data_IF_226172533909
#
_entry.id   IF_226172533909
#
_cell.length_a   1.000
_cell.length_b   1.000
_cell.length_c   1.000
_cell.angle_alpha   90.00
_cell.angle_beta   90.00
_cell.angle_gamma   90.00
#
_symmetry.space_group_name_H-M   'P 1'
#
loop_
_entity.id
_entity.type
_entity.pdbx_description
1 polymer ?
#
# COMPACT_ATOMS: atom_id res chain seq x y z
N UNK A 1 30.75 9.24 22.43
CA UNK A 1 29.39 9.09 22.89
C UNK A 1 28.59 9.27 22.47
N UNK A 2 27.94 9.17 20.88
CA UNK A 2 27.24 10.09 20.06
C UNK A 2 25.80 8.65 19.98
N UNK A 3 24.35 9.38 21.00
CA UNK A 3 23.63 8.57 20.99
C UNK A 3 23.34 8.00 19.49
N UNK A 4 23.00 7.33 18.87
CA UNK A 4 22.63 6.60 17.64
C UNK A 4 21.20 6.74 17.95
N UNK A 5 21.07 8.02 17.50
CA UNK A 5 19.36 8.03 16.57
C UNK A 5 19.81 7.82 14.91
N UNK A 6 18.34 7.14 14.76
CA UNK A 6 17.53 6.19 13.45
C UNK A 6 18.17 7.18 11.93
N UNK A 7 18.97 6.47 11.51
CA UNK A 7 20.13 6.78 9.91
C UNK A 7 18.33 6.65 9.13
N UNK A 8 18.19 7.51 8.54
CA UNK A 8 17.15 7.28 7.11
C UNK A 8 18.35 6.91 6.43
N UNK A 9 18.08 5.54 5.84
CA UNK A 9 18.96 5.34 5.04
C UNK A 9 18.07 4.72 3.49
N UNK A 10 18.86 5.52 2.23
CA UNK A 10 18.11 4.84 0.75
C UNK A 10 18.85 4.33 0.30
N UNK A 11 17.56 3.84 -0.23
CA UNK A 11 18.02 2.47 -0.82
C UNK A 11 17.09 2.99 -2.36
N UNK A 12 17.78 2.18 -3.39
CA UNK A 12 17.54 2.51 -5.05
C UNK A 12 17.27 1.16 -5.83
N UNK A 13 16.68 1.15 -6.24
CA UNK A 13 16.35 0.04 -7.12
C UNK A 13 16.08 0.00 -8.76
N UNK A 14 16.85 -0.52 -9.49
CA UNK A 14 16.20 -0.54 -10.81
C UNK A 14 16.00 -1.49 -11.21
N UNK A 15 14.69 -1.50 -11.78
CA UNK A 15 14.07 -2.80 -12.73
C UNK A 15 13.83 -2.38 -14.20
N UNK A 16 14.32 -3.41 -14.75
CA UNK A 16 14.56 -3.46 -16.62
C UNK A 16 12.95 -3.57 -16.58
N UNK A 17 12.78 -2.62 -17.54
CA UNK A 17 10.98 -2.91 -18.17
C UNK A 17 11.06 -3.02 -19.50
N UNK A 18 12.40 -3.27 -20.49
CA UNK A 18 11.83 -3.06 -22.10
C UNK A 18 13.00 -3.52 -22.26
N UNK A 19 13.48 -3.98 -23.53
CA UNK A 19 14.81 -3.60 -24.17
C UNK A 19 14.32 -3.61 -25.80
N UNK A 20 14.36 -2.19 -26.31
CA UNK A 20 14.32 -1.51 -27.32
C UNK A 20 15.68 -2.22 -28.86
N UNK A 21 15.14 -2.61 -29.52
CA UNK A 21 15.82 -3.33 -30.67
C UNK A 21 15.76 -2.54 -31.50
N UNK A 22 16.59 -1.54 -31.57
CA UNK A 22 17.22 -0.69 -32.67
C UNK A 22 18.73 -0.67 -32.99
N UNK A 23 18.63 0.46 -33.63
CA UNK A 23 20.04 -0.29 -34.18
C UNK A 23 21.34 -0.20 -33.52
N UNK A 24 21.22 -0.35 -32.02
CA UNK A 24 21.93 -0.29 -30.94
C UNK A 24 20.78 -0.96 -30.00
N UNK A 25 20.88 -2.33 -28.90
CA UNK A 25 19.88 -2.71 -28.17
C UNK A 25 20.13 -1.42 -26.87
N UNK A 26 18.94 -0.75 -26.89
CA UNK A 26 19.05 -0.01 -25.54
C UNK A 26 17.98 -0.48 -24.65
N UNK A 27 18.09 -0.79 -23.31
CA UNK A 27 17.33 -1.34 -21.98
C UNK A 27 17.12 -0.22 -21.32
N UNK A 28 15.73 -0.39 -21.14
CA UNK A 28 14.82 0.81 -21.07
C UNK A 28 14.51 0.40 -18.98
N UNK A 29 15.05 1.39 -18.73
CA UNK A 29 15.10 0.81 -17.07
C UNK A 29 14.00 1.85 -16.20
N UNK A 30 12.97 1.68 -15.52
CA UNK A 30 12.48 1.88 -14.26
C UNK A 30 13.68 2.08 -13.05
N UNK A 31 13.03 3.35 -12.33
CA UNK A 31 14.09 3.41 -11.19
C UNK A 31 13.08 3.61 -9.78
N UNK A 32 13.37 3.43 -8.72
CA UNK A 32 12.86 3.62 -7.50
C UNK A 32 13.80 4.09 -6.34
N UNK A 33 13.30 4.45 -5.96
CA UNK A 33 14.07 5.35 -4.16
C UNK A 33 13.30 5.19 -3.18
N UNK A 34 13.47 4.57 -2.17
CA UNK A 34 12.78 4.56 -0.74
C UNK A 34 13.68 4.92 0.19
N UNK A 35 12.96 5.57 0.99
CA UNK A 35 13.87 6.05 1.90
C UNK A 35 13.30 5.22 3.40
N UNK A 36 13.71 4.87 4.47
CA UNK A 36 13.64 3.33 5.48
C UNK A 36 14.52 3.81 6.36
N UNK A 37 13.61 3.86 7.64
CA UNK A 37 14.40 3.81 8.39
C UNK A 37 14.95 2.37 9.43
N UNK A 38 14.21 1.01 8.24
CA UNK A 38 14.18 0.21 8.76
C UNK A 38 15.82 -0.57 8.15
N UNK A 39 16.42 -1.51 8.62
CA UNK A 39 17.81 -2.06 7.91
C UNK A 39 17.22 -3.53 7.12
N UNK A 40 16.48 -3.04 5.81
CA UNK A 40 16.30 -3.96 4.77
C UNK A 40 16.63 -3.68 3.67
N UNK A 41 17.18 -4.56 3.09
CA UNK A 41 17.13 -5.20 1.27
C UNK A 41 16.83 -3.90 0.94
N UNK A 42 17.20 -3.49 -0.50
CA UNK A 42 16.88 -2.78 -1.49
C UNK A 42 15.90 -3.59 -1.79
N UNK A 43 15.48 -4.32 -2.09
CA UNK A 43 14.55 -5.65 -2.95
C UNK A 43 13.47 -6.12 -2.13
N UNK A 44 13.99 -5.77 -0.24
CA UNK A 44 12.98 -6.34 0.86
C UNK A 44 12.29 -5.13 0.83
N UNK A 45 12.93 -4.15 0.76
CA UNK A 45 12.38 -2.57 0.76
C UNK A 45 10.79 -2.17 -0.73
N UNK A 46 11.26 -2.22 -1.71
CA UNK A 46 10.38 -2.68 -2.96
C UNK A 46 9.37 -3.86 -2.37
N UNK A 47 9.63 -4.62 -1.58
CA UNK A 47 8.34 -5.39 -1.89
C UNK A 47 7.50 -5.27 -0.67
N UNK A 48 8.02 -4.35 0.79
CA UNK A 48 7.67 -3.98 1.62
C UNK A 48 6.65 -2.78 1.07
N UNK A 49 7.55 -2.14 0.13
CA UNK A 49 6.28 -0.79 -0.64
C UNK A 49 5.16 -1.11 -1.58
N UNK A 50 5.39 -2.66 -1.75
CA UNK A 50 4.71 -2.94 -2.61
C UNK A 50 3.27 -3.36 -2.10
N UNK A 51 3.13 -3.84 -0.97
CA UNK A 51 1.99 -3.69 0.03
C UNK A 51 1.10 -2.41 -0.16
N UNK A 52 1.78 -1.34 -0.09
CA UNK A 52 1.19 0.04 -0.22
C UNK A 52 0.07 -0.01 -1.65
N UNK A 53 0.05 -0.73 -2.62
CA UNK A 53 -0.71 -1.09 -3.44
C UNK A 53 -2.14 -1.67 -2.68
N UNK A 54 -1.86 -2.82 -2.23
CA UNK A 54 -3.11 -3.37 -1.18
C UNK A 54 -4.08 -2.35 -0.77
N UNK A 55 -3.10 -1.29 0.64
CA UNK A 55 -3.82 -0.15 0.87
C UNK A 55 -4.46 0.65 0.24
N UNK A 56 -4.02 1.28 -0.84
CA UNK A 56 -4.82 2.28 -1.95
C UNK A 56 -6.03 1.40 -2.29
N UNK A 57 -6.06 0.15 -2.63
CA UNK A 57 -7.02 -0.93 -2.70
C UNK A 57 -7.95 -0.54 -1.98
N UNK A 58 -7.88 -0.96 -0.76
CA UNK A 58 -8.86 -0.93 0.43
C UNK A 58 -9.30 0.25 0.80
N UNK A 59 -8.78 1.29 0.49
CA UNK A 59 -9.46 2.68 0.27
C UNK A 59 -10.20 2.79 -0.32
N UNK A 60 -9.83 2.52 -1.66
CA UNK A 60 -11.03 2.72 -2.98
C UNK A 60 -12.09 2.09 -2.65
N UNK A 61 -12.06 0.81 -2.55
CA UNK A 61 -12.82 -0.53 -2.09
C UNK A 61 -13.95 -0.31 -0.62
N UNK A 62 -13.19 1.04 0.41
CA UNK A 62 -13.90 1.50 1.66
C UNK A 62 -14.63 2.85 1.17
N UNK A 63 -14.38 3.41 0.23
CA UNK A 63 -14.87 4.62 -0.41
C UNK A 63 -16.03 4.55 -1.30
N UNK A 64 -16.33 3.51 -1.86
CA UNK A 64 -17.33 3.03 -3.01
C UNK A 64 -18.18 2.14 -2.04
N UNK A 65 -18.05 0.84 -1.63
CA UNK A 65 -18.92 -0.01 -0.84
C UNK A 65 -19.31 0.58 0.52
N UNK A 66 -18.81 1.01 1.13
CA UNK A 66 -19.22 1.65 2.47
C UNK A 66 -19.66 3.27 2.47
N UNK A 67 -19.99 3.78 1.30
CA UNK A 67 -20.26 4.69 0.87
C UNK A 67 -20.14 6.05 2.01
N UNK A 68 -18.92 5.80 2.30
CA UNK A 68 -17.96 7.11 3.43
C UNK A 68 -17.77 8.25 3.03
N UNK A 69 -18.04 8.83 1.82
CA UNK A 69 -18.55 10.10 1.51
C UNK A 69 -19.72 10.47 1.76
N UNK A 70 -20.68 10.00 2.09
CA UNK A 70 -22.19 10.11 2.33
C UNK A 70 -22.60 10.29 3.66
N UNK A 71 -22.25 10.12 4.77
CA UNK A 71 -22.67 10.25 6.13
C UNK A 71 -22.89 11.10 6.39
N UNK A 72 -24.01 11.78 6.46
CA UNK A 72 -24.45 12.85 6.60
C UNK A 72 -25.22 12.89 7.96
N UNK A 73 -24.62 12.71 8.89
CA UNK A 73 -24.97 13.11 10.10
C UNK A 73 -24.90 14.21 10.52
N UNK A 74 -25.62 15.32 11.19
CA UNK A 74 -25.61 16.66 11.35
C UNK A 74 -24.42 16.76 12.53
N UNK A 75 -24.16 15.64 13.36
CA UNK A 75 -23.05 15.61 14.39
C UNK A 75 -21.63 15.35 14.27
N UNK A 76 -20.69 15.91 14.52
CA UNK A 76 -19.47 15.25 14.33
C UNK A 76 -19.29 13.84 14.91
N UNK A 77 -19.78 13.80 16.42
CA UNK A 77 -19.52 12.19 16.88
C UNK A 77 -20.20 11.28 16.37
N UNK A 78 -21.41 11.45 16.01
CA UNK A 78 -22.09 10.41 15.44
C UNK A 78 -21.73 10.00 13.73
N UNK A 79 -20.92 11.00 12.99
CA UNK A 79 -19.89 10.25 11.60
C UNK A 79 -18.83 9.87 11.92
N UNK A 80 -18.10 10.38 13.06
CA UNK A 80 -16.90 9.57 13.43
C UNK A 80 -17.28 8.70 14.30
N UNK A 81 -18.27 7.98 14.68
CA UNK A 81 -18.18 6.55 15.09
C UNK A 81 -18.92 5.80 13.82
N UNK A 82 -19.97 6.27 12.90
CA UNK A 82 -19.91 5.83 11.79
C UNK A 82 -18.98 5.57 10.75
N UNK A 83 -17.99 6.04 10.79
CA UNK A 83 -16.61 6.12 9.93
C UNK A 83 -15.94 4.66 10.88
N UNK A 84 -15.79 5.21 12.16
CA UNK A 84 -15.56 3.47 12.41
C UNK A 84 -15.70 2.41 12.59
N UNK A 85 -17.34 2.25 12.94
CA UNK A 85 -18.06 1.24 12.74
C UNK A 85 -17.69 0.74 11.45
N UNK A 86 -17.95 0.97 10.39
CA UNK A 86 -18.03 1.15 9.01
C UNK A 86 -16.10 0.14 8.62
N UNK A 87 -15.18 0.83 9.32
CA UNK A 87 -13.94 0.31 9.15
C UNK A 87 -13.93 -1.02 9.81
N UNK A 88 -14.51 -1.26 11.07
CA UNK A 88 -14.39 -2.29 11.99
C UNK A 88 -14.98 -3.29 11.30
N UNK A 89 -16.46 -3.26 10.39
CA UNK A 89 -17.22 -4.08 9.96
C UNK A 89 -16.48 -4.75 8.24
N UNK A 90 -15.96 -3.75 7.62
CA UNK A 90 -15.09 -4.13 6.51
C UNK A 90 -14.01 -4.92 6.95
N UNK A 91 -12.91 -4.48 7.96
CA UNK A 91 -12.15 -5.53 8.61
C UNK A 91 -12.48 -7.16 9.03
N UNK A 92 -13.48 -6.63 9.19
CA UNK A 92 -14.17 -7.92 10.27
C UNK A 92 -14.72 -8.96 8.90
N UNK A 93 -15.37 -8.25 7.62
CA UNK A 93 -15.53 -8.90 6.86
C UNK A 93 -14.25 -9.35 5.43
N UNK A 94 -13.07 -8.88 6.15
CA UNK A 94 -12.02 -9.20 5.30
C UNK A 94 -11.64 -10.69 6.05
N UNK A 95 -11.40 -10.42 7.31
CA UNK A 95 -11.16 -11.50 7.99
C UNK A 95 -12.02 -12.71 7.95
N UNK A 96 -13.16 -12.57 8.17
CA UNK A 96 -14.03 -13.90 7.24
C UNK A 96 -13.67 -14.55 6.16
N UNK A 97 -13.42 -13.91 5.14
CA UNK A 97 -12.96 -14.01 4.06
C UNK A 97 -11.90 -14.71 3.81
N UNK A 98 -10.52 -14.42 4.39
CA UNK A 98 -9.53 -15.42 4.40
C UNK A 98 -9.20 -16.40 4.96
N UNK A 99 -10.55 -16.17 6.20
CA UNK A 99 -10.71 -17.80 7.23
C UNK A 99 -11.52 -18.65 6.39
N UNK A 100 -12.24 -18.40 5.14
CA UNK A 100 -12.68 -19.25 4.52
C UNK A 100 -11.90 -19.58 3.60
N UNK A 101 -11.07 -19.61 3.27
CA UNK A 101 -9.75 -20.30 2.47
C UNK A 101 -10.09 -18.86 1.35
N UNK A 102 -10.91 -18.25 1.15
CA UNK A 102 -10.70 -17.09 -0.18
C UNK A 102 -9.57 -16.39 -0.17
N UNK A 103 -8.66 -16.55 -1.30
CA UNK A 103 -7.49 -15.76 -1.78
C UNK A 103 -8.11 -14.55 -1.92
N UNK A 104 -6.91 -13.79 -1.42
CA UNK A 104 -7.43 -12.34 -1.76
C UNK A 104 -6.62 -12.25 -3.56
N UNK A 105 -7.70 -11.93 -4.06
CA UNK A 105 -7.29 -11.36 -5.84
C UNK A 105 -7.09 -10.15 -5.34
N UNK A 106 -5.57 -9.71 -5.30
CA UNK A 106 -5.57 -7.88 -5.95
C UNK A 106 -6.12 -7.65 -6.38
N UNK A 107 -7.11 -7.47 -7.24
CA UNK A 107 -7.34 -6.62 -8.59
C UNK A 107 -6.15 -6.31 -9.14
N UNK A 108 -5.62 -6.91 -9.88
CA UNK A 108 -5.29 -5.93 -11.51
C UNK A 108 -5.81 -7.23 -12.43
#
# INVERSE_FOLDING_TARGET
MCRVGSCETFCAVRQLVKREKKLVEVSVYEYFCYVTTERLSPMEAHRCYGKRATCETLIEESKGQMNAGHIRTVEFLANAALFQCAVLAYNLLKWMGLLSGGVYKSGK
#
